data_IF_517749581640
#
_entry.id   IF_517749581640
#
_cell.length_a   1.000
_cell.length_b   1.000
_cell.length_c   1.000
_cell.angle_alpha   90.00
_cell.angle_beta   90.00
_cell.angle_gamma   90.00
#
_symmetry.space_group_name_H-M   'P 1'
#
loop_
_entity.id
_entity.type
_entity.pdbx_description
1 polymer ?
#
# COMPACT_ATOMS: atom_id res chain seq x y z
N UNK A 1 18.63 -18.83 -25.14
CA UNK A 1 17.00 -18.71 -24.76
C UNK A 1 17.40 -17.55 -23.81
N UNK A 2 17.19 -15.85 -24.38
CA UNK A 2 17.29 -15.06 -23.85
C UNK A 2 16.03 -14.65 -23.08
N UNK A 3 17.00 -14.90 -21.26
CA UNK A 3 15.41 -14.19 -20.33
C UNK A 3 15.51 -12.85 -20.81
N UNK A 4 14.35 -12.66 -21.44
CA UNK A 4 13.48 -10.97 -21.87
C UNK A 4 13.54 -10.71 -19.81
N UNK A 5 14.02 -9.44 -19.33
CA UNK A 5 14.13 -8.91 -18.85
C UNK A 5 13.04 -7.90 -18.77
N UNK A 6 11.91 -8.23 -18.29
CA UNK A 6 10.70 -7.72 -18.33
C UNK A 6 10.73 -5.78 -18.85
N UNK A 7 10.58 -5.52 -19.69
CA UNK A 7 10.61 -3.78 -20.47
C UNK A 7 10.07 -3.39 -19.35
N UNK A 8 11.08 -1.82 -18.55
CA UNK A 8 10.89 -1.18 -17.69
C UNK A 8 9.21 -0.37 -17.91
N UNK A 9 8.18 -1.50 -18.22
CA UNK A 9 6.75 -1.19 -17.86
C UNK A 9 6.41 -0.60 -16.63
N UNK A 10 6.14 0.95 -16.44
CA UNK A 10 5.98 1.49 -15.24
C UNK A 10 4.95 0.76 -14.21
N UNK A 11 5.31 -0.28 -13.15
CA UNK A 11 4.67 -1.12 -12.34
C UNK A 11 3.94 -0.25 -11.50
N UNK A 12 2.28 -0.03 -11.69
CA UNK A 12 1.66 0.41 -10.41
C UNK A 12 0.93 -0.03 -9.78
N UNK A 13 0.64 0.24 -8.46
CA UNK A 13 -0.42 -1.00 -7.60
C UNK A 13 -1.48 0.66 -7.10
N UNK A 14 -2.58 -0.18 -7.75
CA UNK A 14 -4.43 0.70 -7.67
C UNK A 14 -4.56 -0.01 -6.34
N UNK A 15 -5.05 1.17 -5.34
CA UNK A 15 -5.74 0.59 -4.26
C UNK A 15 -7.14 1.90 -4.44
N UNK A 16 -7.80 1.27 -3.28
CA UNK A 16 -9.16 2.28 -3.00
C UNK A 16 -8.91 2.74 -1.28
N UNK A 17 -8.77 3.91 -0.56
CA UNK A 17 -9.27 4.34 0.32
C UNK A 17 -10.46 3.83 1.48
N UNK A 18 -10.49 4.11 2.67
CA UNK A 18 -11.76 4.18 3.42
C UNK A 18 -12.72 5.05 2.96
N UNK A 19 -12.64 5.85 1.90
CA UNK A 19 -13.28 7.19 1.12
C UNK A 19 -14.03 6.70 0.29
N UNK A 20 -13.06 5.35 -0.44
CA UNK A 20 -13.43 5.41 -1.47
C UNK A 20 -12.56 5.86 -2.88
N UNK A 21 -11.71 6.92 -2.09
CA UNK A 21 -10.53 7.84 -2.98
C UNK A 21 -9.61 6.56 -3.69
N UNK A 22 -9.52 6.83 -4.83
CA UNK A 22 -8.51 5.71 -6.05
C UNK A 22 -7.04 6.17 -5.74
N UNK A 23 -6.40 5.61 -5.34
CA UNK A 23 -4.79 5.73 -5.40
C UNK A 23 -3.92 4.79 -6.29
N UNK A 24 -2.88 5.60 -6.80
CA UNK A 24 -2.06 4.67 -8.37
C UNK A 24 -0.95 4.77 -7.71
N UNK A 25 -0.01 3.79 -6.96
CA UNK A 25 0.96 4.20 -6.16
C UNK A 25 2.61 3.44 -7.46
N UNK A 26 3.22 4.53 -8.11
CA UNK A 26 4.71 3.93 -8.69
C UNK A 26 4.87 2.90 -7.76
N UNK A 27 5.61 1.88 -8.44
CA UNK A 27 6.08 0.54 -7.76
C UNK A 27 7.49 0.43 -8.47
N UNK A 28 8.73 -0.03 -7.81
CA UNK A 28 9.94 -0.46 -8.30
C UNK A 28 9.75 -2.00 -8.31
N UNK A 29 10.29 -3.07 -9.10
CA UNK A 29 10.92 -4.25 -8.85
C UNK A 29 12.02 -4.72 -9.25
N UNK A 30 12.56 -5.04 -7.80
CA UNK A 30 14.14 -5.56 -8.36
C UNK A 30 14.10 -7.49 -7.68
N UNK A 31 15.02 -7.87 -8.29
CA UNK A 31 15.04 -9.35 -8.39
C UNK A 31 16.23 -9.49 -7.55
N UNK A 32 16.49 -10.09 -6.29
CA UNK A 32 17.19 -10.19 -5.24
C UNK A 32 17.36 -11.93 -5.16
N UNK A 33 18.49 -12.28 -5.42
CA UNK A 33 19.01 -13.88 -5.40
C UNK A 33 18.20 -14.50 -4.20
N UNK A 34 18.61 -14.21 -2.94
CA UNK A 34 18.21 -14.45 -1.97
C UNK A 34 16.71 -14.68 -1.10
N UNK A 35 16.22 -13.38 -1.73
CA UNK A 35 14.66 -13.07 -1.18
C UNK A 35 13.06 -13.15 -2.10
N UNK A 36 13.90 -13.33 -3.88
CA UNK A 36 13.36 -13.56 -5.07
C UNK A 36 12.90 -12.49 -5.10
N UNK A 37 12.04 -11.75 -5.78
CA UNK A 37 11.15 -10.60 -6.30
C UNK A 37 10.58 -9.70 -5.37
N UNK A 38 11.63 -8.49 -5.33
CA UNK A 38 10.93 -7.56 -4.20
C UNK A 38 10.22 -6.39 -4.74
N UNK A 39 8.79 -6.08 -4.46
CA UNK A 39 8.69 -5.13 -5.26
C UNK A 39 8.54 -3.69 -3.95
N UNK A 40 9.11 -2.85 -4.48
CA UNK A 40 8.66 -1.47 -3.36
C UNK A 40 7.49 -0.69 -4.16
N UNK A 41 6.49 -0.12 -3.03
CA UNK A 41 6.10 0.75 -3.22
C UNK A 41 5.72 2.26 -2.84
N UNK A 42 5.65 3.36 -3.57
CA UNK A 42 6.41 4.57 -3.56
C UNK A 42 4.86 5.21 -2.68
N UNK A 43 4.99 5.65 -1.49
CA UNK A 43 3.62 5.79 -0.64
C UNK A 43 4.07 7.41 -0.82
N UNK A 44 5.12 8.29 -0.77
CA UNK A 44 5.22 9.43 -0.20
C UNK A 44 4.13 11.24 -0.19
N UNK A 45 3.12 10.92 -1.41
CA UNK A 45 2.33 11.43 -2.11
C UNK A 45 1.14 11.17 -1.07
N UNK A 46 0.64 9.90 -0.93
CA UNK A 46 -0.30 9.56 -0.16
C UNK A 46 0.15 10.08 1.35
N UNK A 47 1.47 9.72 1.98
CA UNK A 47 2.01 9.77 3.58
C UNK A 47 1.48 11.81 3.64
N UNK A 48 1.71 11.73 2.74
CA UNK A 48 2.03 13.64 2.85
C UNK A 48 0.26 14.06 2.84
N UNK A 49 -0.18 13.50 2.12
CA UNK A 49 -1.83 13.96 1.76
C UNK A 49 -3.25 13.28 2.66
N UNK A 50 -2.72 12.35 3.52
CA UNK A 50 -3.26 11.82 4.92
C UNK A 50 -2.69 11.85 6.06
N UNK A 51 -1.69 12.61 5.98
CA UNK A 51 -0.90 12.93 6.87
C UNK A 51 -0.17 12.05 7.92
N UNK A 52 0.28 11.11 7.29
CA UNK A 52 0.44 10.07 8.05
C UNK A 52 1.77 9.74 8.68
N UNK A 53 1.68 9.19 10.13
CA UNK A 53 2.86 9.59 11.13
C UNK A 53 3.74 8.30 11.87
N UNK A 54 4.86 8.82 11.97
CA UNK A 54 5.22 7.23 12.65
C UNK A 54 4.44 6.90 13.77
N UNK A 55 4.77 5.57 13.87
CA UNK A 55 3.74 4.95 14.65
C UNK A 55 1.97 4.80 14.14
N UNK A 56 1.61 4.94 13.11
CA UNK A 56 0.65 4.87 12.50
C UNK A 56 0.84 3.45 11.97
N UNK A 57 -0.27 2.62 11.98
CA UNK A 57 -0.89 1.70 11.11
C UNK A 57 -1.40 1.87 9.92
N UNK A 58 -0.45 1.43 8.59
CA UNK A 58 -0.92 1.31 7.56
C UNK A 58 -1.34 -0.23 6.96
N UNK A 59 -2.29 -0.39 6.64
CA UNK A 59 -3.44 -1.91 6.66
C UNK A 59 -3.67 -1.89 5.15
N UNK A 60 -2.60 -3.20 4.28
CA UNK A 60 -3.18 -3.40 2.97
C UNK A 60 -3.81 -4.78 2.89
N UNK A 61 -5.39 -4.39 2.73
CA UNK A 61 -6.63 -5.66 2.51
C UNK A 61 -6.66 -5.61 0.97
N UNK A 62 -6.40 -7.14 1.25
CA UNK A 62 -7.35 -7.79 -0.22
C UNK A 62 -9.11 -7.85 -0.49
N UNK A 63 -9.80 -7.66 -1.65
CA UNK A 63 -11.41 -7.88 -1.22
C UNK A 63 -11.18 -8.78 -2.52
N UNK A 64 -11.77 -9.84 -2.98
CA UNK A 64 -11.96 -10.58 -3.58
C UNK A 64 -13.69 -9.91 -4.03
N UNK A 65 -13.66 -9.92 -5.20
CA UNK A 65 -15.03 -9.18 -5.92
C UNK A 65 -15.15 -10.45 -6.86
N UNK A 66 -16.95 -10.17 -7.68
CA UNK A 66 -17.18 -11.08 -8.39
C UNK A 66 -16.60 -10.78 -10.30
N UNK A 67 -16.13 -9.55 -10.48
CA UNK A 67 -15.42 -9.06 -11.13
C UNK A 67 -13.66 -9.13 -11.17
N UNK A 68 -13.25 -9.87 -9.98
CA UNK A 68 -11.72 -9.27 -9.57
C UNK A 68 -11.29 -9.47 -8.50
N UNK A 69 -10.25 -8.99 -7.73
CA UNK A 69 -9.83 -8.48 -7.04
C UNK A 69 -9.48 -7.21 -6.47
N UNK A 70 -10.03 -6.52 -5.73
CA UNK A 70 -9.73 -5.13 -5.19
C UNK A 70 -8.66 -4.83 -4.16
N UNK A 71 -7.58 -4.14 -3.83
CA UNK A 71 -6.68 -4.13 -3.13
C UNK A 71 -7.35 -2.37 -2.00
N UNK A 72 -7.25 -2.62 -0.75
CA UNK A 72 -7.36 -1.29 0.04
C UNK A 72 -6.63 -0.79 0.90
N UNK A 73 -6.45 0.33 1.07
CA UNK A 73 -5.52 0.86 2.26
C UNK A 73 -6.13 1.56 3.57
N UNK A 74 -6.03 1.24 4.65
CA UNK A 74 -6.54 2.43 5.48
C UNK A 74 -5.17 2.69 6.42
N UNK A 75 -5.27 4.09 6.82
CA UNK A 75 -4.08 4.26 7.98
C UNK A 75 -5.41 4.59 9.30
N UNK A 76 -4.75 3.65 10.60
CA UNK A 76 -5.01 3.96 11.77
C UNK A 76 -4.17 4.75 12.62
N UNK A 77 -4.09 5.55 13.44
CA UNK A 77 -3.68 6.60 14.77
C UNK A 77 -3.71 5.63 16.25
N UNK A 78 -3.01 5.81 16.75
CA UNK A 78 -3.86 5.30 18.13
C UNK A 78 -3.32 6.54 18.89
N UNK A 79 -4.74 6.56 19.70
CA UNK A 79 -5.36 7.44 20.61
C UNK A 79 -5.14 6.32 22.11
N UNK A 80 -5.00 7.25 23.09
CA UNK A 80 -5.09 7.20 24.27
C UNK A 80 -6.30 7.54 24.89
N UNK A 81 -7.31 6.92 25.42
CA UNK A 81 -8.57 7.34 25.84
C UNK A 81 -8.74 6.50 27.24
N UNK A 82 -9.26 6.88 28.21
CA UNK A 82 -9.68 6.65 29.61
C UNK A 82 -8.46 5.47 29.76
N UNK A 83 -7.61 5.29 29.58
CA UNK A 83 -5.79 4.69 30.01
C UNK A 83 -5.73 3.35 28.87
N UNK A 84 -7.09 3.39 27.86
CA UNK A 84 -6.88 2.56 26.83
C UNK A 84 -6.51 2.25 25.48
N UNK A 85 -5.34 1.78 24.48
CA UNK A 85 -4.97 2.30 23.35
C UNK A 85 -6.34 1.64 22.37
N UNK A 86 -6.99 2.67 21.49
CA UNK A 86 -7.51 3.18 20.37
C UNK A 86 -6.97 3.05 19.14
N UNK A 87 -7.28 2.35 18.22
CA UNK A 87 -7.17 2.67 16.57
C UNK A 87 -8.39 3.36 16.22
N UNK A 88 -8.11 4.17 15.51
CA UNK A 88 -8.60 5.68 14.95
C UNK A 88 -8.40 5.77 13.16
N UNK A 89 -9.34 5.54 12.51
CA UNK A 89 -8.92 5.98 11.01
C UNK A 89 -8.69 7.59 11.06
N UNK A 90 -7.58 7.78 10.18
CA UNK A 90 -6.82 8.80 10.08
C UNK A 90 -7.40 9.60 8.30
#
# INVERSE_FOLDING_TARGET
>A
MGSSIPEEGDLYMNVLDNTGKAWSFPCSAHHDETTGTVVSVCWDEFVREKGVRANDKMVLKEKSMAEGTIFMVDVKRRIRLFGEDIWADV
#
